data_IF_832150714273
#
_entry.id   IF_832150714273
#
_cell.length_a   1.000
_cell.length_b   1.000
_cell.length_c   1.000
_cell.angle_alpha   90.00
_cell.angle_beta   90.00
_cell.angle_gamma   90.00
#
_symmetry.space_group_name_H-M   'P 1'
#
loop_
_entity.id
_entity.type
_entity.pdbx_description
1 polymer ?
#
# COMPACT_ATOMS: atom_id res chain seq x y z
N UNK A 1 13.89 29.38 0.69
CA UNK A 1 14.25 28.15 0.28
C UNK A 1 12.95 27.51 1.17
N UNK A 2 11.86 26.78 0.64
CA UNK A 2 10.44 26.24 1.35
C UNK A 2 11.48 25.18 2.03
N UNK A 3 10.62 24.84 3.31
CA UNK A 3 11.65 23.51 3.41
C UNK A 3 10.32 22.30 3.83
N UNK A 4 10.50 20.95 2.86
CA UNK A 4 9.73 19.91 2.70
C UNK A 4 9.98 18.98 4.06
N UNK A 5 8.75 19.10 4.39
CA UNK A 5 9.01 17.97 5.99
C UNK A 5 9.21 16.59 5.97
N UNK A 6 8.82 16.26 4.78
CA UNK A 6 9.37 15.11 4.40
C UNK A 6 10.35 14.99 4.51
N UNK A 7 11.26 15.13 3.60
CA UNK A 7 12.36 15.03 3.54
C UNK A 7 13.46 15.21 4.42
N UNK A 8 12.85 16.47 5.47
CA UNK A 8 13.66 16.75 6.64
C UNK A 8 13.58 15.30 7.68
N UNK A 9 12.20 14.66 7.67
CA UNK A 9 11.85 13.87 8.38
C UNK A 9 12.96 12.65 7.89
N UNK A 10 12.64 12.60 6.64
CA UNK A 10 13.32 11.40 5.93
C UNK A 10 14.58 11.40 6.27
N UNK A 11 15.87 12.25 6.15
CA UNK A 11 16.91 12.49 6.41
C UNK A 11 17.46 12.50 7.93
N UNK A 12 16.70 13.15 9.10
CA UNK A 12 17.03 12.95 10.29
C UNK A 12 16.26 11.64 11.06
N UNK A 13 15.71 10.99 10.52
CA UNK A 13 15.09 9.65 10.84
C UNK A 13 15.99 8.23 11.79
N UNK A 14 17.32 8.84 11.26
CA UNK A 14 18.07 8.30 12.27
C UNK A 14 18.50 9.05 13.68
N UNK A 15 18.41 9.90 13.69
CA UNK A 15 18.84 11.56 14.90
C UNK A 15 17.66 11.36 16.13
N UNK A 16 16.18 10.56 16.09
CA UNK A 16 15.51 10.68 16.56
C UNK A 16 15.43 10.06 18.01
N UNK A 17 15.09 10.20 19.47
CA UNK A 17 15.06 10.03 20.55
C UNK A 17 13.45 9.13 20.02
N UNK A 18 13.26 8.39 21.01
CA UNK A 18 11.65 7.22 21.04
C UNK A 18 10.55 8.58 21.18
N UNK A 19 10.85 9.13 21.15
CA UNK A 19 9.17 10.42 21.39
C UNK A 19 9.53 11.23 20.32
N UNK A 20 10.64 11.51 19.71
CA UNK A 20 10.56 12.82 18.60
C UNK A 20 10.17 11.68 17.56
N UNK A 21 10.46 10.36 17.36
CA UNK A 21 10.41 9.58 16.03
C UNK A 21 8.57 9.32 16.29
N UNK A 22 7.98 9.03 17.34
CA UNK A 22 6.38 8.76 17.83
C UNK A 22 6.17 9.97 17.23
N UNK A 23 6.33 10.99 17.24
CA UNK A 23 5.98 12.37 16.55
C UNK A 23 6.29 12.64 15.46
N UNK A 24 7.44 12.42 14.39
CA UNK A 24 7.92 11.84 13.15
C UNK A 24 6.63 10.85 12.44
N UNK A 25 6.49 9.81 13.43
CA UNK A 25 6.03 8.33 12.80
C UNK A 25 4.46 9.34 12.30
N UNK A 26 3.78 9.63 13.91
CA UNK A 26 2.59 9.83 13.29
C UNK A 26 2.24 11.31 12.66
N UNK A 27 3.47 12.05 11.88
CA UNK A 27 2.99 13.33 10.93
C UNK A 27 3.16 12.15 9.58
N UNK A 28 4.27 11.60 9.45
CA UNK A 28 4.61 10.76 7.86
C UNK A 28 3.24 10.08 8.10
N UNK A 29 2.11 9.75 9.24
CA UNK A 29 1.44 8.43 8.91
C UNK A 29 -0.27 8.97 8.78
N UNK A 30 -0.22 10.35 8.85
CA UNK A 30 -1.85 10.92 9.24
C UNK A 30 -1.27 12.20 8.85
N UNK A 31 -0.26 13.26 7.77
CA UNK A 31 -0.47 14.14 7.52
C UNK A 31 -1.75 15.05 7.00
N UNK A 32 -2.59 14.30 6.51
CA UNK A 32 -4.03 15.00 6.99
C UNK A 32 -4.58 15.30 7.97
N UNK A 33 -4.20 14.43 9.22
CA UNK A 33 -4.49 15.16 10.30
C UNK A 33 -3.79 15.90 10.93
N UNK A 34 -2.40 15.45 10.68
CA UNK A 34 -1.54 16.78 11.11
C UNK A 34 -1.52 17.93 11.33
N UNK A 35 -1.58 18.31 9.90
CA UNK A 35 -1.84 19.54 9.12
C UNK A 35 -3.16 20.44 9.77
N UNK A 36 -4.02 19.99 10.66
CA UNK A 36 -5.31 20.84 11.20
C UNK A 36 -5.06 20.72 12.68
N UNK A 37 -4.08 19.76 13.23
CA UNK A 37 -4.11 19.83 14.95
C UNK A 37 -3.29 20.48 15.42
N UNK A 38 -3.63 21.38 16.61
CA UNK A 38 -2.70 22.25 17.73
C UNK A 38 -1.50 20.97 18.16
N UNK A 39 -0.84 21.78 18.66
CA UNK A 39 0.49 21.10 19.61
C UNK A 39 0.19 20.21 20.46
N UNK A 40 -0.86 20.27 20.99
CA UNK A 40 -1.57 19.14 22.47
C UNK A 40 -2.05 18.50 21.70
N UNK A 41 -3.40 18.67 20.46
CA UNK A 41 -3.73 17.57 19.97
C UNK A 41 -2.92 16.34 19.44
N UNK A 42 -2.04 17.19 18.49
CA UNK A 42 -0.50 15.95 17.76
C UNK A 42 0.04 15.38 19.43
N UNK A 43 0.63 15.85 19.80
CA UNK A 43 1.23 15.62 21.58
C UNK A 43 0.71 14.40 21.96
N UNK A 44 -0.89 14.57 22.12
CA UNK A 44 -1.71 13.69 22.77
C UNK A 44 -2.23 12.36 21.69
N UNK A 45 -2.12 12.56 20.43
CA UNK A 45 -2.21 11.64 19.59
C UNK A 45 -0.81 10.78 19.62
N UNK A 46 0.42 11.43 19.52
CA UNK A 46 1.37 10.73 19.16
C UNK A 46 2.42 10.22 20.59
N UNK A 47 1.18 10.34 21.53
CA UNK A 47 1.66 9.60 23.10
C UNK A 47 2.62 10.54 23.75
N UNK A 48 3.11 11.82 23.94
CA UNK A 48 4.22 12.90 23.96
C UNK A 48 3.45 13.88 24.76
N UNK A 49 4.18 14.97 25.06
CA UNK A 49 4.46 15.87 26.19
C UNK A 49 4.08 17.39 24.77
N UNK A 50 3.16 18.23 25.17
CA UNK A 50 3.13 19.23 24.05
C UNK A 50 4.39 19.88 23.73
N UNK A 51 5.20 20.13 24.90
CA UNK A 51 6.98 20.80 25.09
C UNK A 51 7.47 19.97 24.07
N UNK A 52 7.38 18.45 24.00
CA UNK A 52 8.22 17.28 22.88
C UNK A 52 7.62 17.86 21.55
N UNK A 53 6.36 18.58 21.21
CA UNK A 53 6.12 18.91 20.22
C UNK A 53 6.59 19.72 19.24
N UNK A 54 6.55 20.88 20.21
CA UNK A 54 7.52 21.91 20.31
C UNK A 54 9.01 21.93 19.67
N UNK A 55 9.44 21.52 20.79
CA UNK A 55 10.99 21.07 20.65
C UNK A 55 11.70 20.68 19.24
N UNK A 56 10.39 19.75 19.25
CA UNK A 56 10.82 18.82 17.71
C UNK A 56 10.47 19.70 16.39
N UNK A 57 9.60 20.34 16.67
CA UNK A 57 9.67 21.69 15.51
C UNK A 57 10.83 22.38 15.26
N UNK A 58 11.65 22.89 16.79
CA UNK A 58 12.56 23.87 16.96
C UNK A 58 13.90 22.97 15.82
N UNK A 59 13.99 21.85 16.69
CA UNK A 59 15.20 20.81 16.29
C UNK A 59 15.05 20.32 14.71
N UNK A 60 13.77 20.54 14.37
CA UNK A 60 13.45 19.79 12.70
C UNK A 60 14.38 21.41 11.84
N UNK A 61 14.28 22.78 12.46
CA UNK A 61 14.85 23.95 12.11
C UNK A 61 13.70 24.91 11.78
N UNK A 62 12.56 24.58 12.63
CA UNK A 62 11.30 25.61 11.96
C UNK A 62 11.23 26.63 12.86
N UNK A 63 10.50 27.63 12.98
CA UNK A 63 10.56 28.88 14.03
C UNK A 63 9.47 28.11 15.59
N UNK A 64 8.84 27.22 15.10
CA UNK A 64 7.81 26.62 16.19
C UNK A 64 6.97 25.68 15.27
N UNK A 65 6.18 25.02 16.43
CA UNK A 65 5.12 24.49 15.61
C UNK A 65 4.24 24.60 14.64
N UNK A 66 3.77 26.13 15.00
CA UNK A 66 3.16 26.80 13.66
C UNK A 66 3.98 26.79 12.51
N UNK A 67 4.64 26.94 12.18
CA UNK A 67 5.32 26.77 11.01
C UNK A 67 5.90 25.64 10.42
N UNK A 68 5.69 24.65 11.76
CA UNK A 68 6.23 23.16 10.87
C UNK A 68 4.59 22.32 10.47
N UNK A 69 3.82 23.24 11.39
CA UNK A 69 2.04 22.77 10.87
C UNK A 69 1.99 23.68 9.49
N UNK A 70 2.33 25.04 9.33
CA UNK A 70 2.33 25.14 8.20
C UNK A 70 2.90 24.69 6.69
N UNK A 71 4.07 24.11 7.22
CA UNK A 71 4.96 23.14 6.23
C UNK A 71 4.20 21.67 5.52
N UNK A 72 2.88 21.20 6.78
CA UNK A 72 2.76 19.96 6.11
C UNK A 72 1.11 20.54 5.63
N UNK A 73 0.74 21.79 5.95
CA UNK A 73 -0.15 22.29 5.18
C UNK A 73 0.07 22.38 3.74
N UNK A 74 1.32 23.08 3.67
CA UNK A 74 1.53 23.08 2.18
C UNK A 74 2.23 21.77 1.17
N UNK A 75 2.79 20.64 1.89
CA UNK A 75 2.55 19.76 1.13
C UNK A 75 1.17 19.29 1.35
N UNK A 76 0.16 19.03 1.92
CA UNK A 76 -0.74 18.34 1.77
C UNK A 76 -1.34 19.78 0.24
N UNK A 77 -1.30 20.90 0.89
CA UNK A 77 -2.15 21.43 -0.74
C UNK A 77 -1.09 21.62 -1.96
N UNK A 78 0.11 21.04 -1.78
CA UNK A 78 0.75 20.48 -3.43
C UNK A 78 0.21 19.03 -3.90
N UNK A 79 -0.02 18.46 -2.93
CA UNK A 79 -0.53 17.11 -3.21
C UNK A 79 -2.52 16.98 -3.81
N UNK A 80 -2.86 18.38 -3.54
CA UNK A 80 -4.29 18.60 -3.73
C UNK A 80 -4.21 19.47 -4.71
N UNK A 81 -3.76 20.32 -4.95
CA UNK A 81 -3.98 21.66 -5.68
C UNK A 81 -4.23 21.28 -7.07
N UNK A 82 -4.88 21.65 -7.70
CA UNK A 82 -4.67 22.14 -9.19
C UNK A 82 -3.19 22.62 -9.52
N UNK A 83 -2.74 22.48 -10.58
CA UNK A 83 -2.00 23.33 -11.40
C UNK A 83 -2.32 24.71 -11.22
N UNK A 84 -1.70 25.78 -10.91
CA UNK A 84 -1.54 27.17 -11.30
C UNK A 84 -2.55 27.12 -12.52
N UNK A 85 -3.54 28.13 -12.72
CA UNK A 85 -3.88 28.47 -13.97
C UNK A 85 -3.17 28.87 -15.28
N UNK A 86 -2.10 29.64 -14.57
CA UNK A 86 -0.61 29.76 -15.58
C UNK A 86 -0.42 28.44 -15.74
N UNK A 87 0.30 27.63 -15.17
CA UNK A 87 0.38 26.21 -15.46
C UNK A 87 -0.78 25.48 -16.37
N UNK A 88 -1.75 25.33 -15.91
CA UNK A 88 -2.78 24.94 -17.07
C UNK A 88 -2.48 25.49 -18.50
N UNK A 89 -2.37 26.97 -18.95
CA UNK A 89 -2.39 27.21 -20.01
C UNK A 89 -0.88 26.91 -20.62
N UNK A 90 -0.24 26.73 -20.15
CA UNK A 90 1.47 25.55 -20.46
C UNK A 90 1.12 24.37 -20.44
N UNK A 91 0.37 23.44 -19.59
CA UNK A 91 -0.01 22.39 -19.47
C UNK A 91 -0.96 22.47 -21.23
N UNK A 92 -1.64 22.90 -21.36
CA UNK A 92 -2.40 22.54 -22.86
C UNK A 92 -1.40 21.63 -23.82
N UNK A 93 -0.16 22.66 -23.92
CA UNK A 93 0.65 21.97 -24.71
C UNK A 93 1.94 21.17 -24.43
N UNK A 94 1.52 20.47 -23.06
CA UNK A 94 2.09 19.54 -22.43
C UNK A 94 1.52 18.19 -22.17
N UNK A 95 0.84 18.07 -22.42
CA UNK A 95 -0.12 16.59 -21.91
C UNK A 95 0.53 15.77 -22.86
N UNK A 96 1.00 15.62 -23.79
CA UNK A 96 1.59 14.52 -24.47
C UNK A 96 2.92 14.33 -23.54
N UNK A 97 3.37 14.78 -23.22
CA UNK A 97 4.48 14.98 -22.65
C UNK A 97 4.76 14.93 -21.14
N UNK A 98 3.90 15.15 -20.17
CA UNK A 98 3.37 14.70 -19.16
C UNK A 98 2.86 13.42 -18.75
N UNK A 99 2.54 12.69 -20.36
CA UNK A 99 1.72 11.35 -20.31
C UNK A 99 2.86 10.51 -20.40
N UNK A 100 3.92 10.93 -21.89
CA UNK A 100 4.97 10.00 -22.05
C UNK A 100 5.74 9.72 -20.44
N UNK A 101 5.99 10.41 -19.53
CA UNK A 101 6.57 11.18 -18.28
C UNK A 101 6.11 10.00 -17.41
N UNK A 102 4.87 10.39 -17.58
CA UNK A 102 4.35 9.35 -16.38
C UNK A 102 3.79 7.82 -16.55
N UNK A 103 3.73 7.48 -18.32
CA UNK A 103 3.87 5.87 -18.74
C UNK A 103 5.31 5.43 -18.45
N UNK A 104 6.44 6.14 -18.84
CA UNK A 104 7.82 5.90 -18.13
C UNK A 104 8.05 5.43 -16.56
N UNK A 105 7.60 6.56 -15.92
CA UNK A 105 7.76 5.99 -14.28
C UNK A 105 7.24 5.00 -14.18
N UNK A 106 5.86 4.87 -14.44
CA UNK A 106 4.61 3.49 -14.31
C UNK A 106 5.61 2.46 -14.99
N UNK A 107 6.52 2.54 -16.24
CA UNK A 107 6.91 1.30 -16.60
C UNK A 107 8.12 1.13 -15.79
N UNK A 108 8.78 2.04 -15.71
CA UNK A 108 9.87 1.10 -14.56
C UNK A 108 9.67 1.15 -13.00
N UNK A 109 8.75 1.70 -12.72
CA UNK A 109 7.90 0.67 -11.70
C UNK A 109 7.29 -1.06 -11.27
N UNK A 110 6.81 -0.92 -12.57
CA UNK A 110 6.47 -2.29 -12.88
C UNK A 110 7.71 -3.42 -13.58
N UNK A 111 8.77 -2.85 -13.78
CA UNK A 111 9.46 -3.63 -14.19
C UNK A 111 10.72 -3.86 -12.95
N UNK A 112 10.53 -3.15 -12.27
CA UNK A 112 11.40 -3.02 -10.77
C UNK A 112 10.54 -4.36 -10.34
N UNK A 113 9.43 -4.90 -10.28
CA UNK A 113 8.97 -6.39 -9.62
C UNK A 113 9.71 -7.56 -10.47
N UNK A 114 10.54 -7.32 -11.26
CA UNK A 114 11.34 -8.44 -12.13
C UNK A 114 13.15 -8.56 -11.15
N UNK A 115 13.14 -7.30 -10.59
CA UNK A 115 14.41 -7.06 -9.64
C UNK A 115 14.53 -7.77 -8.55
N UNK A 116 16.08 -8.16 -8.16
CA UNK A 116 16.15 -8.78 -6.95
C UNK A 116 15.59 -10.02 -6.32
N UNK A 117 14.73 -10.09 -5.73
CA UNK A 117 14.49 -11.54 -5.05
C UNK A 117 13.11 -11.97 -4.99
N UNK A 118 12.45 -10.74 -5.96
CA UNK A 118 10.79 -10.99 -6.41
C UNK A 118 10.23 -11.72 -7.19
N UNK A 119 11.24 -12.20 -7.92
CA UNK A 119 10.89 -13.87 -8.81
C UNK A 119 11.00 -15.09 -7.77
N UNK A 120 11.66 -15.15 -6.90
CA UNK A 120 11.59 -16.50 -5.96
C UNK A 120 10.32 -16.07 -5.13
N UNK A 121 10.28 -14.91 -4.56
CA UNK A 121 8.96 -14.71 -3.65
C UNK A 121 7.43 -14.51 -4.30
N UNK A 122 7.53 -14.50 -5.41
CA UNK A 122 6.75 -14.59 -6.35
C UNK A 122 5.92 -16.22 -6.44
N UNK A 123 7.26 -16.92 -7.07
CA UNK A 123 7.18 -18.45 -6.80
C UNK A 123 6.38 -18.86 -5.61
N UNK A 124 7.11 -18.53 -4.17
CA UNK A 124 6.60 -18.77 -3.01
C UNK A 124 5.31 -18.27 -2.74
N UNK A 125 5.01 -17.35 -3.17
CA UNK A 125 3.77 -16.60 -2.92
C UNK A 125 2.52 -17.67 -3.85
N UNK A 126 2.79 -17.77 -4.98
CA UNK A 126 2.09 -18.84 -6.01
C UNK A 126 1.50 -20.17 -4.95
N UNK A 127 2.84 -20.68 -4.82
CA UNK A 127 3.06 -22.19 -3.81
C UNK A 127 2.04 -21.96 -2.77
N UNK A 128 2.04 -20.95 -1.68
CA UNK A 128 1.26 -20.42 -0.41
C UNK A 128 -0.25 -20.56 -0.95
N UNK A 129 -0.39 -19.61 -2.15
CA UNK A 129 -1.88 -19.79 -2.57
C UNK A 129 -2.46 -20.77 -3.08
N UNK A 130 -1.56 -21.78 -3.95
CA UNK A 130 -1.95 -22.93 -4.15
C UNK A 130 -2.78 -24.11 -3.17
N UNK A 131 -2.06 -23.87 -2.16
CA UNK A 131 -1.46 -25.15 -1.36
C UNK A 131 -2.81 -24.87 0.00
N UNK A 132 -3.12 -23.18 0.45
CA UNK A 132 -3.69 -22.33 1.72
C UNK A 132 -4.99 -23.47 1.15
N UNK A 133 -5.81 -23.84 2.43
CA UNK A 133 -7.55 -23.77 2.61
C UNK A 133 -7.99 -22.57 1.83
N UNK A 134 -8.03 -21.60 3.10
CA UNK A 134 -8.36 -20.42 2.77
C UNK A 134 -7.31 -19.11 2.10
N UNK A 135 -7.50 -18.18 1.57
CA UNK A 135 -6.50 -17.02 1.20
C UNK A 135 -7.40 -15.67 1.80
N UNK A 136 -7.09 -15.20 2.80
CA UNK A 136 -7.72 -13.87 2.98
C UNK A 136 -6.72 -12.71 2.51
N UNK A 137 -8.02 -12.13 2.01
CA UNK A 137 -6.78 -10.79 1.07
C UNK A 137 -7.08 -9.55 1.60
N UNK A 138 -6.02 -9.01 2.48
CA UNK A 138 -6.38 -7.72 3.01
C UNK A 138 -5.51 -6.79 2.25
N UNK A 139 -6.60 -5.46 2.04
CA UNK A 139 -5.96 -4.02 1.62
C UNK A 139 -6.02 -3.23 2.51
N UNK A 140 -4.70 -2.55 2.90
CA UNK A 140 -4.69 -1.77 3.99
C UNK A 140 -5.00 -0.25 2.19
N UNK A 141 -5.20 0.96 2.87
CA UNK A 141 -5.19 2.14 2.03
C UNK A 141 -4.51 2.47 1.16
N UNK A 142 -5.11 1.92 -0.17
CA UNK A 142 -4.31 1.94 -1.70
C UNK A 142 -4.28 0.65 -1.96
N UNK A 143 -4.29 -0.37 -1.27
CA UNK A 143 -4.51 -1.92 -1.88
C UNK A 143 -5.59 -2.45 -1.74
N UNK A 144 -6.40 -1.90 -1.66
CA UNK A 144 -7.94 -2.61 -1.03
C UNK A 144 -8.11 -3.16 -2.57
N UNK A 145 -8.20 -2.20 -3.63
CA UNK A 145 -8.23 -2.04 -5.07
C UNK A 145 -7.58 -3.65 -5.49
N UNK A 146 -6.41 -3.44 -5.09
CA UNK A 146 -5.13 -5.03 -5.92
C UNK A 146 -6.23 -5.93 -5.12
N UNK A 147 -6.29 -5.78 -3.65
CA UNK A 147 -7.18 -6.98 -2.83
C UNK A 147 -8.34 -7.37 -3.87
N UNK A 148 -8.89 -6.63 -3.97
CA UNK A 148 -10.49 -6.79 -4.73
C UNK A 148 -10.06 -7.48 -6.48
N UNK A 149 -9.29 -7.01 -7.20
CA UNK A 149 -8.83 -7.57 -8.36
C UNK A 149 -8.43 -8.86 -7.85
N UNK A 150 -7.98 -9.04 -7.07
CA UNK A 150 -7.19 -10.39 -6.94
C UNK A 150 -7.86 -11.20 -6.66
N UNK A 151 -8.62 -10.93 -5.43
CA UNK A 151 -10.29 -11.99 -5.04
C UNK A 151 -10.98 -12.36 -6.26
N UNK A 152 -11.56 -11.30 -6.64
CA UNK A 152 -12.50 -11.38 -7.94
C UNK A 152 -11.87 -12.45 -9.35
N UNK A 153 -10.50 -12.17 -9.44
CA UNK A 153 -9.95 -13.51 -9.95
C UNK A 153 -9.60 -14.66 -9.72
N UNK A 154 -9.43 -15.08 -7.91
CA UNK A 154 -9.26 -16.27 -7.20
C UNK A 154 -10.44 -16.60 -7.37
N UNK A 155 -11.37 -16.45 -7.29
CA UNK A 155 -13.12 -16.74 -7.13
C UNK A 155 -13.82 -17.31 -8.64
N UNK A 156 -12.97 -17.45 -9.69
CA UNK A 156 -13.20 -18.37 -11.04
C UNK A 156 -11.79 -19.32 -11.29
N UNK A 157 -10.72 -19.48 -9.89
CA UNK A 157 -9.74 -20.86 -10.25
C UNK A 157 -10.20 -21.06 -8.68
N UNK A 158 -10.43 -20.79 -7.89
CA UNK A 158 -11.06 -21.43 -7.02
C UNK A 158 -11.88 -21.50 -6.05
N UNK A 159 -12.05 -22.41 -4.70
CA UNK A 159 -12.67 -21.89 -2.82
C UNK A 159 -12.21 -21.58 -2.42
N UNK A 160 -12.10 -20.87 -1.50
CA UNK A 160 -11.65 -20.43 -0.04
C UNK A 160 -10.89 -18.98 -0.53
N UNK A 161 -11.54 -18.14 -1.62
CA UNK A 161 -10.61 -17.07 -1.39
C UNK A 161 -12.19 -15.82 -0.36
N UNK A 162 -11.08 -14.94 0.26
CA UNK A 162 -12.03 -14.00 2.11
C UNK A 162 -11.41 -12.46 1.21
N UNK A 163 -12.02 -12.34 1.06
CA UNK A 163 -11.77 -10.47 0.95
C UNK A 163 -11.94 -9.74 2.49
N UNK A 164 -11.18 -9.22 2.79
CA UNK A 164 -11.27 -8.66 4.27
C UNK A 164 -11.60 -7.38 4.36
N UNK A 165 -12.68 -6.68 4.52
CA UNK A 165 -13.15 -5.87 4.65
C UNK A 165 -14.02 -5.26 5.44
N UNK A 166 -13.23 -3.98 6.44
CA UNK A 166 -13.60 -3.12 7.50
C UNK A 166 -12.22 -3.96 8.66
N UNK A 167 -13.07 -4.03 9.66
CA UNK A 167 -12.35 -4.94 11.09
C UNK A 167 -11.51 -5.79 10.45
N UNK A 168 -10.48 -5.98 10.47
CA UNK A 168 -9.27 -7.43 10.16
C UNK A 168 -9.09 -8.26 11.01
N UNK A 169 -9.30 -7.74 12.16
CA UNK A 169 -9.27 -8.79 13.72
C UNK A 169 -10.44 -9.64 13.66
N UNK A 170 -11.40 -8.90 13.71
CA UNK A 170 -12.94 -9.79 13.45
C UNK A 170 -12.82 -11.17 12.38
N UNK A 171 -12.47 -10.54 11.19
CA UNK A 171 -12.58 -11.42 10.14
C UNK A 171 -11.39 -12.32 9.98
N UNK A 172 -10.02 -12.31 10.86
CA UNK A 172 -8.87 -13.18 10.82
C UNK A 172 -9.04 -14.00 12.15
N UNK A 173 -10.37 -13.90 13.04
CA UNK A 173 -9.97 -14.40 14.45
C UNK A 173 -10.11 -16.10 14.01
N UNK A 174 -10.35 -16.66 13.36
CA UNK A 174 -10.85 -18.06 13.01
C UNK A 174 -9.87 -18.42 11.67
N UNK A 175 -8.59 -17.44 11.49
CA UNK A 175 -7.21 -17.89 10.73
C UNK A 175 -6.43 -18.94 11.32
N UNK A 176 -5.86 -20.03 10.46
CA UNK A 176 -5.05 -21.27 11.24
C UNK A 176 -3.76 -21.39 10.44
N UNK A 177 -3.06 -22.14 10.40
CA UNK A 177 -1.79 -23.26 9.75
C UNK A 177 -2.32 -23.37 8.28
N UNK A 178 -3.83 -23.60 8.02
CA UNK A 178 -4.20 -24.14 7.28
C UNK A 178 -4.40 -22.83 6.05
N UNK A 179 -4.14 -21.93 6.60
CA UNK A 179 -4.70 -20.78 5.80
C UNK A 179 -3.47 -19.83 5.22
N UNK A 180 -4.04 -19.16 4.53
CA UNK A 180 -2.59 -17.52 4.02
C UNK A 180 -3.20 -16.01 4.45
N UNK A 181 -2.85 -15.62 4.63
CA UNK A 181 -3.43 -14.19 4.48
C UNK A 181 -2.11 -13.69 3.61
N UNK A 182 -2.81 -12.53 2.53
CA UNK A 182 -2.40 -11.73 1.50
C UNK A 182 -2.61 -10.46 1.78
N UNK A 183 -1.22 -9.77 2.25
CA UNK A 183 -1.52 -8.40 2.39
C UNK A 183 -0.70 -7.26 1.69
N UNK A 184 -1.79 -6.21 0.93
CA UNK A 184 -1.52 -5.41 0.22
C UNK A 184 -0.94 -4.22 0.87
N UNK A 185 0.11 -3.30 1.08
CA UNK A 185 0.59 -2.44 1.35
C UNK A 185 1.34 -1.29 0.57
N UNK A 186 0.65 -0.07 0.05
CA UNK A 186 1.35 0.72 -1.07
C UNK A 186 1.97 1.96 -0.01
N UNK A 187 1.57 1.70 1.16
CA UNK A 187 2.10 3.25 1.98
C UNK A 187 2.45 2.21 3.31
N UNK A 188 3.73 3.08 3.34
CA UNK A 188 4.31 2.34 4.83
C UNK A 188 3.37 2.32 6.27
N UNK A 189 2.55 3.13 6.64
CA UNK A 189 2.16 3.55 7.82
C UNK A 189 0.83 2.30 8.34
N UNK A 190 0.38 1.12 7.82
CA UNK A 190 -0.60 0.95 7.96
C UNK A 190 -0.18 -0.14 9.10
N UNK A 191 -0.58 0.26 10.37
CA UNK A 191 -0.73 0.23 11.43
C UNK A 191 -1.69 -1.33 11.61
N UNK A 192 -2.58 -1.28 11.27
CA UNK A 192 -3.56 -2.28 11.12
C UNK A 192 -3.68 -3.43 10.30
N UNK A 193 -3.16 -3.11 8.90
CA UNK A 193 -3.06 -4.25 8.30
C UNK A 193 -1.75 -4.75 8.70
N UNK A 194 -0.79 -4.14 8.83
CA UNK A 194 0.71 -4.67 9.57
C UNK A 194 0.33 -5.56 11.12
N UNK A 195 -0.61 -4.91 12.01
CA UNK A 195 -0.82 -6.17 12.83
C UNK A 195 -1.59 -6.99 12.71
N UNK A 196 -2.72 -7.08 11.61
CA UNK A 196 -3.41 -8.45 11.09
C UNK A 196 -2.61 -9.01 10.65
N UNK A 197 -1.63 -9.01 9.68
CA UNK A 197 -0.36 -9.76 9.34
C UNK A 197 0.39 -10.69 10.43
N UNK A 198 0.45 -9.34 11.06
CA UNK A 198 1.27 -10.23 12.24
C UNK A 198 0.61 -10.89 13.01
N UNK A 199 -0.62 -10.97 13.53
CA UNK A 199 -1.34 -11.55 13.89
C UNK A 199 -2.16 -12.96 13.33
N UNK A 200 -1.79 -13.00 12.09
CA UNK A 200 -2.24 -14.16 11.29
C UNK A 200 -0.81 -14.57 11.09
N UNK A 201 -0.01 -14.53 11.48
CA UNK A 201 1.52 -15.37 11.89
C UNK A 201 1.97 -15.83 12.87
N UNK A 202 1.34 -14.89 13.94
CA UNK A 202 1.40 -15.42 15.20
C UNK A 202 0.49 -16.77 15.57
N UNK A 203 -0.89 -16.31 14.74
CA UNK A 203 -1.86 -17.86 14.62
C UNK A 203 -1.23 -19.22 13.78
N UNK A 204 -0.02 -18.96 13.05
CA UNK A 204 0.31 -20.00 12.25
C UNK A 204 0.07 -20.00 10.94
N UNK A 205 -0.52 -18.97 10.22
CA UNK A 205 -0.90 -18.86 8.97
C UNK A 205 0.08 -18.27 8.01
N UNK A 206 0.42 -18.89 7.40
CA UNK A 206 0.95 -17.98 5.43
C UNK A 206 0.90 -16.76 5.79
N UNK A 207 1.80 -16.10 5.75
CA UNK A 207 1.90 -14.53 5.22
C UNK A 207 2.73 -14.14 4.21
N UNK A 208 1.84 -13.78 3.12
CA UNK A 208 2.36 -13.18 1.77
C UNK A 208 2.12 -11.46 1.58
N UNK A 209 3.15 -10.70 1.77
CA UNK A 209 3.31 -9.37 2.07
C UNK A 209 3.73 -8.49 0.19
N UNK A 210 2.40 -7.41 0.04
CA UNK A 210 2.97 -6.30 -1.07
C UNK A 210 3.23 -5.40 -0.67
N UNK A 211 4.54 -5.27 -0.77
CA UNK A 211 4.62 -3.29 0.17
C UNK A 211 5.64 -3.07 -0.81
N UNK A 212 5.88 -1.00 -0.55
CA UNK A 212 6.61 -0.86 -0.56
C UNK A 212 8.31 -1.11 -0.09
N UNK A 213 9.58 -0.75 -0.48
CA UNK A 213 10.68 -1.14 0.16
C UNK A 213 11.20 -0.49 1.43
N UNK A 214 10.46 0.65 1.93
CA UNK A 214 10.51 1.18 2.85
C UNK A 214 9.37 0.44 4.16
N UNK A 215 8.76 -0.57 3.71
CA UNK A 215 8.22 -1.36 4.87
C UNK A 215 8.83 -2.66 5.07
N UNK A 216 10.03 -3.00 4.47
CA UNK A 216 10.69 -4.11 4.61
C UNK A 216 10.90 -5.29 5.66
N UNK A 217 11.91 -3.91 6.53
CA UNK A 217 12.07 -4.36 8.00
C UNK A 217 11.30 -4.88 9.02
N UNK A 218 10.35 -3.82 8.47
CA UNK A 218 9.24 -4.79 9.59
C UNK A 218 8.32 -5.99 9.45
N UNK A 219 8.21 -6.22 7.98
CA UNK A 219 8.00 -7.38 7.27
C UNK A 219 8.74 -8.78 7.25
N UNK A 220 9.81 -9.02 8.12
CA UNK A 220 11.10 -10.24 7.86
C UNK A 220 9.86 -10.95 8.45
N UNK A 221 8.96 -11.14 8.76
CA UNK A 221 8.65 -12.74 9.73
C UNK A 221 7.14 -12.86 8.14
N UNK A 222 7.14 -11.97 6.97
CA UNK A 222 6.55 -12.58 6.07
C UNK A 222 7.36 -13.96 5.49
N UNK A 223 6.20 -14.98 4.97
CA UNK A 223 6.60 -16.01 4.22
C UNK A 223 7.13 -15.43 3.07
N UNK A 224 6.72 -14.37 2.03
CA UNK A 224 6.98 -14.31 1.15
C UNK A 224 6.49 -12.45 0.68
N UNK A 225 8.17 -11.65 0.51
CA UNK A 225 7.60 -10.69 0.57
C UNK A 225 7.93 -10.01 -0.97
N UNK A 226 7.24 -9.29 -1.24
CA UNK A 226 7.09 -8.81 -2.62
C UNK A 226 7.22 -7.35 -2.31
N UNK A 227 8.82 -6.82 -3.10
CA UNK A 227 8.57 -5.66 -3.10
C UNK A 227 8.12 -4.66 -4.36
N UNK A 228 7.55 -4.01 -4.14
CA UNK A 228 7.04 -2.53 -5.55
C UNK A 228 7.10 -1.38 -5.32
N UNK A 229 7.34 -0.72 -6.36
CA UNK A 229 8.00 0.38 -6.61
C UNK A 229 9.21 0.89 -7.36
N UNK A 230 10.09 1.42 -7.71
CA UNK A 230 11.45 1.62 -7.76
C UNK A 230 12.25 2.62 -6.66
N UNK A 231 13.77 2.72 -6.57
CA UNK A 231 14.17 3.85 -5.53
C UNK A 231 13.88 5.15 -5.42
N UNK A 232 12.97 5.65 -6.20
CA UNK A 232 12.09 6.76 -6.53
C UNK A 232 11.55 6.86 -7.49
N UNK A 233 10.04 7.75 -6.80
CA UNK A 233 8.62 7.74 -7.85
C UNK A 233 7.52 7.89 -7.23
N UNK A 234 6.83 8.53 -7.98
CA UNK A 234 5.65 9.37 -6.97
C UNK A 234 4.88 7.61 -6.80
N UNK A 235 3.92 8.10 -5.55
CA UNK A 235 3.08 7.19 -4.70
C UNK A 235 1.87 6.82 -5.81
N UNK A 236 1.42 7.21 -6.94
CA UNK A 236 0.86 6.78 -8.06
C UNK A 236 1.65 5.73 -8.96
N UNK A 237 2.58 5.60 -8.56
CA UNK A 237 3.97 4.85 -10.01
C UNK A 237 3.71 3.06 -8.94
N UNK A 238 4.02 3.40 -7.31
CA UNK A 238 3.95 2.41 -6.60
C UNK A 238 2.52 1.72 -6.60
N UNK A 239 1.44 2.06 -6.47
CA UNK A 239 -0.07 1.93 -6.83
C UNK A 239 0.23 1.04 -8.11
N UNK A 240 0.62 1.82 -9.17
CA UNK A 240 0.36 0.60 -10.51
C UNK A 240 1.32 -0.74 -10.30
N UNK A 241 2.18 -0.90 -9.87
CA UNK A 241 3.34 -1.70 -9.36
C UNK A 241 2.46 -2.69 -8.29
N UNK A 242 2.08 -2.58 -7.44
CA UNK A 242 1.22 -3.16 -6.66
C UNK A 242 -0.15 -4.01 -7.39
N UNK A 243 -0.86 -2.87 -8.18
CA UNK A 243 -1.28 -3.98 -9.22
C UNK A 243 -1.24 -4.78 -10.71
N UNK A 244 0.15 -4.71 -10.73
CA UNK A 244 0.65 -5.52 -11.12
C UNK A 244 1.21 -6.66 -10.52
N UNK A 245 1.35 -6.75 -9.78
CA UNK A 245 1.76 -7.93 -8.41
C UNK A 245 0.70 -8.58 -7.97
N UNK A 246 -0.21 -7.79 -8.07
CA UNK A 246 -1.44 -8.65 -8.33
C UNK A 246 -2.16 -9.43 -9.30
N UNK A 247 -2.16 -9.07 -10.26
CA UNK A 247 -2.06 -9.51 -11.55
C UNK A 247 -1.37 -10.79 -12.09
N UNK A 248 0.10 -10.63 -11.78
CA UNK A 248 1.05 -11.81 -11.81
C UNK A 248 0.57 -12.82 -10.76
N UNK A 249 0.51 -12.57 -9.73
CA UNK A 249 0.20 -13.60 -8.83
C UNK A 249 -0.95 -14.34 -8.95
N UNK A 250 -2.30 -13.89 -9.75
CA UNK A 250 -3.20 -14.42 -10.54
C UNK A 250 -3.05 -15.34 -11.49
N UNK A 251 -2.25 -14.38 -12.74
CA UNK A 251 -1.58 -15.51 -13.78
C UNK A 251 -1.25 -16.98 -13.18
N UNK A 252 0.07 -16.45 -12.34
CA UNK A 252 0.97 -17.89 -11.65
C UNK A 252 0.28 -18.77 -10.66
N UNK A 253 -1.28 -18.27 -10.37
CA UNK A 253 -2.28 -19.15 -9.38
C UNK A 253 -2.58 -19.95 -10.60
N UNK A 254 -3.34 -19.26 -11.83
CA UNK A 254 -3.88 -19.85 -12.62
C UNK A 254 -2.71 -21.35 -13.37
N UNK A 255 -1.95 -20.47 -13.42
CA UNK A 255 -0.56 -22.05 -14.00
C UNK A 255 -0.59 -23.10 -12.92
N UNK A 256 -0.41 -22.72 -12.31
CA UNK A 256 -0.57 -23.74 -10.60
C UNK A 256 -2.08 -24.57 -10.22
N UNK A 257 -3.19 -24.46 -10.86
CA UNK A 257 -4.38 -24.78 -10.68
C UNK A 257 -4.83 -25.41 -11.89
N UNK A 258 -4.10 -25.49 -13.33
CA UNK A 258 -4.03 -25.36 -14.84
C UNK A 258 -5.16 -24.66 -15.58
N UNK A 259 -5.09 -23.58 -14.67
CA UNK A 259 -6.73 -23.31 -15.04
C UNK A 259 -6.38 -22.08 -15.71
N UNK A 260 -6.26 -21.07 -16.81
CA UNK A 260 -6.18 -20.09 -16.86
C UNK A 260 -7.69 -19.44 -16.69
N UNK A 261 -7.16 -17.72 -15.86
CA UNK A 261 -8.17 -17.08 -15.73
C UNK A 261 -8.99 -16.88 -17.35
N UNK A 262 -8.70 -16.34 -18.39
CA UNK A 262 -9.44 -15.93 -19.39
C UNK A 262 -10.48 -17.20 -19.59
N UNK A 263 -10.34 -18.47 -19.99
CA UNK A 263 -10.64 -19.65 -19.67
C UNK A 263 -12.08 -19.77 -18.78
N UNK A 264 -11.53 -19.23 -17.63
CA UNK A 264 -12.81 -19.41 -16.34
C UNK A 264 -13.98 -18.18 -16.27
N UNK A 265 -13.33 -17.18 -16.65
CA UNK A 265 -14.57 -16.12 -17.31
C UNK A 265 -15.51 -16.39 -18.72
N UNK A 266 -14.93 -17.33 -19.66
CA UNK A 266 -15.53 -17.67 -20.60
C UNK A 266 -16.56 -18.63 -19.93
N UNK A 267 -16.50 -19.42 -19.47
CA UNK A 267 -17.28 -20.16 -18.87
C UNK A 267 -18.45 -19.86 -18.34
N UNK A 268 -17.82 -18.04 -17.11
CA UNK A 268 -19.07 -17.81 -16.93
C UNK A 268 -19.87 -16.91 -17.92
N UNK A 269 -19.09 -16.62 -18.27
CA UNK A 269 -20.27 -15.55 -19.35
C UNK A 269 -21.06 -17.02 -20.44
N UNK A 270 -20.66 -17.66 -21.15
CA UNK A 270 -21.62 -18.98 -21.40
C UNK A 270 -22.80 -19.38 -20.35
N UNK A 271 -22.30 -19.65 -19.16
CA UNK A 271 -23.34 -19.86 -18.21
C UNK A 271 -24.59 -18.65 -18.06
N UNK A 272 -24.32 -16.92 -18.00
CA UNK A 272 -24.76 -15.95 -18.32
C UNK A 272 -25.68 -15.81 -19.42
N UNK A 273 -24.94 -16.16 -20.59
CA UNK A 273 -25.81 -16.52 -21.93
C UNK A 273 -26.95 -17.34 -21.97
N UNK A 274 -26.72 -18.63 -21.43
CA UNK A 274 -27.64 -19.77 -21.28
C UNK A 274 -28.61 -19.88 -19.90
N UNK A 275 -28.61 -18.67 -19.43
CA UNK A 275 -29.61 -17.95 -18.16
C UNK A 275 -30.13 -16.90 -18.14
N UNK A 276 -29.83 -15.88 -18.48
CA UNK A 276 -29.77 -14.64 -18.88
C UNK A 276 -30.68 -14.40 -20.31
N UNK A 277 -30.73 -15.30 -21.08
CA UNK A 277 -31.86 -15.15 -22.29
C UNK A 277 -32.59 -16.00 -22.43
N UNK A 278 -33.53 -16.28 -20.79
CA UNK A 278 -35.47 -16.77 -20.89
C UNK A 278 -35.83 -15.38 -19.95
N UNK A 279 -35.41 -14.21 -19.62
CA UNK A 279 -36.03 -12.72 -19.39
C UNK A 279 -36.36 -11.98 -20.38
N UNK A 280 -37.03 -12.91 -21.78
CA UNK A 280 -37.51 -12.15 -22.74
C UNK A 280 -38.97 -11.98 -23.09
#
# INVERSE_FOLDING_TARGET
>A
MEKDIIAILSEKNALFSKRQRAVADFICEYPDRAAFMTAEMLASAAGVSESTVVRFALELGFEGYPDMRKSIQELLRRRFSPAEPEDAERAGENFTRLFAKALGEYGEAVAALAEGENAENFGRAVKILHKAKRVFLLGGSGGQDAALYLWRGMKLLRDGAVLVLGDAYAQLSHITAEDALLCFYPAPSQRESFGAARFAHDSGAAVIAVSGREGQTGLAFADSLILCGGKTGPDFARAVSVYAAAAVLLEGLGAAVGQEPKAARKKIETIRQEYEINEC
#
